data_IF_398358711713
#
_entry.id   IF_398358711713
#
_cell.length_a   1.000
_cell.length_b   1.000
_cell.length_c   1.000
_cell.angle_alpha   90.00
_cell.angle_beta   90.00
_cell.angle_gamma   90.00
#
_symmetry.space_group_name_H-M   'P 1'
#
loop_
_entity.id
_entity.type
_entity.pdbx_description
1 polymer ?
#
# COMPACT_ATOMS: atom_id res chain seq x y z
N UNK A 1 -7.51 10.60 -3.39
CA UNK A 1 -8.98 10.82 -2.73
C UNK A 1 -9.66 9.71 -2.71
N UNK A 2 -10.16 9.56 -3.71
CA UNK A 2 -11.37 8.22 -3.91
C UNK A 2 -11.36 6.52 -3.27
N UNK A 3 -9.92 6.27 -3.41
CA UNK A 3 -9.80 4.62 -2.57
C UNK A 3 -9.90 5.24 -1.17
N UNK A 4 -9.78 5.86 -0.10
CA UNK A 4 -9.80 6.22 1.29
C UNK A 4 -11.85 6.48 1.20
N UNK A 5 -12.08 7.24 0.58
CA UNK A 5 -13.38 7.08 0.43
C UNK A 5 -14.29 5.84 -0.03
N UNK A 6 -13.72 4.91 -0.43
CA UNK A 6 -14.48 3.71 -1.05
C UNK A 6 -14.03 2.64 0.33
N UNK A 7 -12.73 2.81 0.98
CA UNK A 7 -12.26 2.14 2.16
C UNK A 7 -13.24 2.49 3.41
N UNK A 8 -13.39 3.58 3.47
CA UNK A 8 -14.13 4.02 4.52
C UNK A 8 -15.88 3.89 4.75
N UNK A 9 -16.41 4.08 3.00
CA UNK A 9 -17.96 3.50 2.62
C UNK A 9 -17.73 1.93 3.29
N UNK A 10 -16.62 1.29 2.77
CA UNK A 10 -16.91 -0.28 3.12
C UNK A 10 -16.97 -1.07 4.77
N UNK A 11 -15.85 0.25 5.54
CA UNK A 11 -16.22 0.21 6.94
C UNK A 11 -16.68 0.72 7.95
N UNK A 12 -17.94 1.50 7.16
CA UNK A 12 -19.31 1.92 7.38
C UNK A 12 -19.99 0.71 7.32
N UNK A 13 -20.36 0.21 5.77
CA UNK A 13 -21.08 -1.17 6.12
C UNK A 13 -20.53 -2.26 7.04
N UNK A 14 -19.70 -2.63 7.17
CA UNK A 14 -18.85 -3.70 8.34
C UNK A 14 -19.82 -3.43 8.99
N UNK A 15 -19.55 -2.07 9.79
CA UNK A 15 -20.17 -1.41 10.82
C UNK A 15 -21.72 -1.80 11.00
N UNK A 16 -22.30 -1.43 10.05
CA UNK A 16 -23.62 -1.61 9.91
C UNK A 16 -24.35 -2.65 10.17
N UNK A 17 -23.69 -3.61 9.33
CA UNK A 17 -23.49 -5.30 9.94
C UNK A 17 -23.45 -5.63 11.30
N UNK A 18 -22.68 -5.20 11.65
CA UNK A 18 -22.41 -5.89 12.88
C UNK A 18 -23.56 -4.93 13.97
N UNK A 19 -24.11 -4.14 13.68
CA UNK A 19 -25.08 -3.44 14.11
C UNK A 19 -26.46 -4.02 14.08
N UNK A 20 -27.36 -4.30 12.54
CA UNK A 20 -27.99 -5.31 11.88
C UNK A 20 -28.11 -6.16 12.28
N UNK A 21 -27.27 -7.47 12.50
CA UNK A 21 -27.04 -8.49 13.34
C UNK A 21 -27.17 -8.25 14.39
N UNK A 22 -26.98 -7.58 15.79
CA UNK A 22 -27.28 -7.60 17.00
C UNK A 22 -29.17 -7.25 16.92
N UNK A 23 -29.52 -6.29 16.11
CA UNK A 23 -31.03 -6.19 16.09
C UNK A 23 -31.65 -7.41 15.27
N UNK A 24 -31.04 -7.88 14.64
CA UNK A 24 -31.63 -9.46 13.82
C UNK A 24 -32.03 -10.17 15.16
N UNK A 25 -30.84 -10.72 15.69
CA UNK A 25 -30.89 -11.22 16.85
C UNK A 25 -31.55 -11.00 17.47
N UNK A 26 -31.59 -10.02 18.74
CA UNK A 26 -32.80 -9.90 19.41
C UNK A 26 -34.27 -9.62 18.80
N UNK A 27 -34.18 -9.54 17.50
CA UNK A 27 -35.47 -9.73 16.79
C UNK A 27 -36.36 -11.32 17.12
N UNK A 28 -35.36 -11.97 16.27
CA UNK A 28 -35.40 -13.28 16.58
C UNK A 28 -35.87 -14.27 17.97
N UNK A 29 -34.97 -13.55 18.90
CA UNK A 29 -35.10 -14.04 20.29
C UNK A 29 -36.83 -13.52 20.98
N UNK A 30 -36.86 -12.44 20.49
CA UNK A 30 -38.12 -12.23 20.80
C UNK A 30 -39.54 -12.96 20.36
N UNK A 31 -38.63 -13.33 19.13
CA UNK A 31 -40.02 -14.19 18.25
C UNK A 31 -40.32 -15.65 18.57
N UNK A 32 -38.53 -16.18 19.09
CA UNK A 32 -38.42 -17.59 19.56
C UNK A 32 -39.29 -17.66 20.74
N UNK A 33 -39.06 -16.35 21.89
CA UNK A 33 -39.66 -16.25 22.86
C UNK A 33 -41.07 -16.22 22.92
N UNK A 34 -41.71 -16.07 21.67
CA UNK A 34 -43.06 -15.35 21.93
C UNK A 34 -43.10 -14.21 22.91
N UNK A 35 -42.27 -13.54 23.24
CA UNK A 35 -42.34 -12.26 23.78
C UNK A 35 -42.85 -11.06 22.90
N UNK A 36 -42.43 -11.37 21.33
CA UNK A 36 -42.92 -10.65 20.82
C UNK A 36 -44.73 -10.36 20.49
N UNK A 37 -44.79 -11.43 20.05
CA UNK A 37 -46.57 -11.48 20.06
C UNK A 37 -47.35 -10.70 21.84
N UNK A 38 -46.39 -11.65 22.45
CA UNK A 38 -47.26 -10.69 24.33
C UNK A 38 -46.98 -9.20 23.96
N UNK A 39 -46.09 -8.90 23.98
CA UNK A 39 -45.32 -7.03 24.14
C UNK A 39 -46.04 -6.35 23.36
N UNK A 40 -45.95 -6.80 21.87
CA UNK A 40 -46.04 -5.95 20.55
C UNK A 40 -47.24 -6.28 19.83
N UNK A 41 -48.13 -7.22 20.30
CA UNK A 41 -49.27 -7.50 19.46
C UNK A 41 -49.12 -8.34 18.32
N UNK A 42 -47.63 -8.73 17.65
CA UNK A 42 -47.75 -9.38 16.93
C UNK A 42 -47.73 -10.57 16.35
N UNK A 43 -46.99 -10.76 15.17
CA UNK A 43 -47.19 -12.31 14.61
C UNK A 43 -46.86 -13.36 15.90
N UNK A 44 -47.58 -14.91 16.32
CA UNK A 44 -47.36 -15.84 17.60
C UNK A 44 -45.76 -16.36 17.35
N UNK A 45 -45.52 -16.70 18.30
CA UNK A 45 -44.33 -16.77 18.43
C UNK A 45 -44.08 -18.46 17.75
N UNK A 46 -42.66 -18.42 17.51
CA UNK A 46 -41.84 -19.49 16.65
C UNK A 46 -42.58 -21.01 16.46
N UNK A 47 -43.37 -21.50 17.78
CA UNK A 47 -43.89 -22.69 17.93
C UNK A 47 -45.15 -22.33 17.54
N UNK A 48 -46.20 -21.56 17.31
CA UNK A 48 -47.30 -21.46 16.25
C UNK A 48 -47.06 -20.96 15.15
N UNK A 49 -45.96 -20.20 14.81
CA UNK A 49 -45.86 -19.44 13.16
C UNK A 49 -44.32 -20.19 12.69
N UNK A 50 -44.24 -20.90 12.58
CA UNK A 50 -43.15 -21.69 12.44
C UNK A 50 -42.40 -21.08 11.14
N UNK A 51 -43.14 -20.97 9.80
CA UNK A 51 -42.81 -20.80 8.37
C UNK A 51 -42.72 -18.96 8.60
N UNK A 52 -43.13 -18.23 9.24
CA UNK A 52 -43.38 -16.92 9.13
C UNK A 52 -41.42 -16.70 10.02
N UNK A 53 -41.72 -17.28 10.98
CA UNK A 53 -40.10 -16.53 11.14
C UNK A 53 -39.18 -17.31 10.64
N UNK A 54 -38.80 -18.23 9.99
CA UNK A 54 -38.17 -19.24 8.85
C UNK A 54 -38.11 -18.56 7.74
N UNK A 55 -38.91 -17.69 7.02
CA UNK A 55 -38.87 -16.49 5.97
C UNK A 55 -38.03 -15.18 6.56
N UNK A 56 -38.41 -14.26 7.72
CA UNK A 56 -38.17 -13.46 8.20
C UNK A 56 -36.70 -13.70 8.16
N UNK A 57 -36.60 -14.52 9.26
CA UNK A 57 -35.03 -15.23 9.70
C UNK A 57 -33.96 -15.24 7.97
N UNK A 58 -34.47 -15.77 7.04
CA UNK A 58 -33.88 -16.14 5.96
C UNK A 58 -33.68 -14.49 5.07
N UNK A 59 -34.60 -13.94 5.06
CA UNK A 59 -34.84 -12.54 4.73
C UNK A 59 -33.84 -11.42 5.04
N UNK A 60 -33.68 -11.61 6.50
CA UNK A 60 -32.49 -10.68 7.34
C UNK A 60 -31.23 -11.12 6.93
N UNK A 61 -31.12 -12.99 7.09
CA UNK A 61 -29.87 -13.46 6.48
C UNK A 61 -29.44 -13.08 5.05
N UNK A 62 -30.37 -13.11 4.20
CA UNK A 62 -29.87 -12.40 2.60
C UNK A 62 -29.09 -10.91 3.03
N UNK A 63 -29.78 -10.09 3.44
CA UNK A 63 -29.92 -8.73 3.88
C UNK A 63 -28.26 -8.84 4.01
N UNK A 64 -28.37 -8.95 5.51
CA UNK A 64 -26.89 -8.97 6.03
C UNK A 64 -25.78 -9.74 5.42
N UNK A 65 -25.95 -10.62 4.58
CA UNK A 65 -25.08 -11.00 3.69
C UNK A 65 -24.37 -10.15 2.37
N UNK A 66 -25.56 -9.47 2.09
CA UNK A 66 -25.17 -8.38 1.22
C UNK A 66 -24.25 -7.34 1.52
N UNK A 67 -24.32 -7.09 3.25
CA UNK A 67 -24.23 -5.70 3.75
C UNK A 67 -22.59 -6.06 3.90
N UNK A 68 -22.79 -7.33 4.18
CA UNK A 68 -21.30 -7.86 5.31
C UNK A 68 -20.26 -8.07 3.30
N UNK A 69 -20.71 -8.23 1.94
CA UNK A 69 -19.72 -8.57 1.04
C UNK A 69 -19.30 -7.92 0.68
N UNK A 70 -20.26 -6.45 0.54
CA UNK A 70 -20.28 -5.20 -0.13
C UNK A 70 -18.85 -4.69 0.94
N UNK A 71 -18.94 -4.77 2.14
CA UNK A 71 -18.63 -3.90 2.91
C UNK A 71 -17.09 -4.39 3.22
N UNK A 72 -16.88 -6.37 3.01
CA UNK A 72 -15.52 -6.47 3.18
C UNK A 72 -14.10 -6.77 1.78
N UNK A 73 -15.29 -6.94 0.44
CA UNK A 73 -15.21 -6.61 -0.56
C UNK A 73 -14.21 -5.51 -0.79
N UNK A 74 -15.45 -4.29 -0.48
CA UNK A 74 -14.25 -2.94 -0.50
C UNK A 74 -13.25 -2.51 0.25
N UNK A 75 -13.39 -3.33 1.91
CA UNK A 75 -11.82 -3.09 2.40
C UNK A 75 -10.38 -3.27 2.10
N UNK A 76 -11.09 -5.01 1.39
CA UNK A 76 -9.68 -5.77 1.07
C UNK A 76 -9.58 -5.52 -0.16
N UNK A 77 -10.00 -4.77 -1.43
CA UNK A 77 -9.77 -4.52 -2.62
C UNK A 77 -8.82 -2.79 -2.17
N UNK A 78 -9.39 -1.93 -0.95
CA UNK A 78 -8.60 -0.35 -0.95
C UNK A 78 -8.22 -0.53 0.43
N UNK A 79 -7.83 -1.00 1.42
CA UNK A 79 -7.09 -0.79 2.54
C UNK A 79 -5.69 -1.71 2.25
N UNK A 80 -4.91 -0.07 2.53
CA UNK A 80 -3.16 -0.38 2.81
C UNK A 80 -2.92 -1.22 3.70
N UNK A 81 -3.18 -0.58 4.72
CA UNK A 81 -2.52 -1.10 6.53
C UNK A 81 -3.52 -2.69 7.09
N UNK A 82 -4.54 -3.22 5.94
CA UNK A 82 -4.82 -4.60 6.81
C UNK A 82 -4.29 -5.81 6.33
N UNK A 83 -2.94 -5.72 5.33
CA UNK A 83 -1.70 -6.50 4.82
C UNK A 83 -2.42 -8.25 4.63
N UNK A 84 -1.85 -8.65 4.33
CA UNK A 84 -2.25 -9.98 4.03
C UNK A 84 -2.63 -11.10 4.93
N UNK A 85 -1.64 -10.79 6.24
CA UNK A 85 -2.31 -11.50 7.25
C UNK A 85 -3.33 -11.60 7.62
N UNK A 86 -3.86 -10.24 8.01
CA UNK A 86 -5.42 -10.05 8.45
C UNK A 86 -6.10 -10.33 7.45
N UNK A 87 -6.25 -10.17 6.37
CA UNK A 87 -7.11 -10.84 5.20
C UNK A 87 -7.76 -11.89 4.82
N UNK A 88 -6.13 -13.14 4.97
CA UNK A 88 -6.09 -14.23 5.12
C UNK A 88 -6.75 -15.22 6.15
N UNK A 89 -6.47 -14.64 7.60
CA UNK A 89 -7.16 -14.68 8.73
C UNK A 89 -8.66 -14.26 9.15
N UNK A 90 -8.76 -13.18 8.32
CA UNK A 90 -10.44 -12.83 8.15
C UNK A 90 -10.94 -14.25 7.38
N UNK A 91 -10.65 -14.24 6.02
CA UNK A 91 -10.85 -15.21 4.86
C UNK A 91 -11.79 -16.89 6.00
N UNK A 92 -9.91 -17.07 6.45
CA UNK A 92 -10.17 -18.73 7.43
C UNK A 92 -10.89 -18.60 8.69
N UNK A 93 -11.15 -17.42 9.63
CA UNK A 93 -11.89 -17.27 10.49
C UNK A 93 -13.55 -17.08 10.22
N UNK A 94 -13.94 -16.88 9.18
CA UNK A 94 -15.17 -16.52 8.57
C UNK A 94 -16.33 -17.70 9.35
N UNK A 95 -15.63 -18.82 8.90
CA UNK A 95 -16.67 -19.75 9.18
C UNK A 95 -16.73 -20.26 10.73
N UNK A 96 -16.12 -19.60 11.95
CA UNK A 96 -16.19 -19.81 13.33
C UNK A 96 -16.57 -18.15 14.09
N UNK A 97 -17.71 -18.65 14.59
CA UNK A 97 -18.90 -17.41 14.80
C UNK A 97 -18.34 -16.24 15.85
N UNK A 98 -17.25 -16.70 16.87
CA UNK A 98 -16.37 -15.98 17.34
C UNK A 98 -15.63 -15.36 17.20
N UNK A 99 -14.79 -16.09 16.61
CA UNK A 99 -13.69 -16.11 15.80
C UNK A 99 -13.84 -14.74 14.21
N UNK A 100 -14.76 -14.83 14.08
CA UNK A 100 -15.23 -14.33 12.72
C UNK A 100 -15.08 -12.55 13.80
N UNK A 101 -16.03 -12.53 14.87
CA UNK A 101 -16.39 -11.55 15.49
C UNK A 101 -15.36 -10.63 15.81
N UNK A 102 -14.02 -11.34 16.77
CA UNK A 102 -13.31 -11.08 17.06
C UNK A 102 -12.45 -10.81 14.90
N UNK A 103 -12.57 -11.06 14.31
CA UNK A 103 -11.17 -10.88 13.44
C UNK A 103 -12.21 -9.70 12.41
N UNK A 104 -13.16 -9.64 12.52
CA UNK A 104 -14.23 -8.35 11.96
C UNK A 104 -14.05 -7.43 13.18
N UNK A 105 -14.05 -7.23 13.99
CA UNK A 105 -14.06 -5.85 14.97
C UNK A 105 -11.87 -5.61 14.86
N UNK A 106 -11.14 -6.57 14.63
CA UNK A 106 -9.51 -6.05 14.23
C UNK A 106 -9.59 -5.72 13.03
N UNK A 107 -10.12 -5.97 11.49
CA UNK A 107 -10.59 -5.42 10.23
C UNK A 107 -11.17 -4.09 10.38
N UNK A 108 -12.02 -3.87 11.08
CA UNK A 108 -12.95 -2.27 11.40
C UNK A 108 -11.34 -1.61 11.75
N UNK A 109 -11.28 -1.66 12.84
CA UNK A 109 -10.46 -0.72 13.36
C UNK A 109 -9.09 -0.56 13.09
N UNK A 110 -8.47 -1.35 12.42
CA UNK A 110 -7.32 -1.43 11.17
C UNK A 110 -7.68 -0.63 10.45
N UNK A 111 -8.59 -0.17 9.58
CA UNK A 111 -8.96 0.19 8.34
C UNK A 111 -9.78 1.60 9.15
N UNK A 112 -10.29 1.52 10.34
CA UNK A 112 -10.93 2.98 10.99
C UNK A 112 -9.51 4.09 11.11
N UNK A 113 -7.98 3.67 11.97
CA UNK A 113 -7.01 3.87 11.82
C UNK A 113 -6.50 4.50 10.39
N UNK A 114 -6.42 3.60 9.67
CA UNK A 114 -6.05 3.73 8.27
C UNK A 114 -6.84 5.37 7.70
N UNK A 115 -7.99 4.94 7.58
CA UNK A 115 -8.98 6.60 7.42
C UNK A 115 -8.58 7.61 8.38
N UNK A 116 -8.36 7.36 9.39
CA UNK A 116 -8.56 8.82 10.38
C UNK A 116 -6.88 9.23 9.60
N UNK A 117 -5.63 8.32 9.64
CA UNK A 117 -3.86 8.93 9.66
C UNK A 117 -4.43 9.49 8.13
N UNK A 118 -4.81 9.03 7.13
CA UNK A 118 -5.01 9.34 5.45
C UNK A 118 -5.66 11.06 5.73
N UNK A 119 -7.04 11.19 6.44
CA UNK A 119 -7.77 12.32 6.34
C UNK A 119 -6.90 13.14 7.03
N UNK A 120 -6.26 12.86 8.66
CA UNK A 120 -5.08 13.70 9.28
C UNK A 120 -4.17 14.44 8.05
N UNK A 121 -3.57 13.78 7.39
CA UNK A 121 -2.35 13.84 6.59
C UNK A 121 -2.81 14.57 5.23
N UNK A 122 -3.85 14.66 4.94
CA UNK A 122 -4.83 14.89 4.01
C UNK A 122 -5.13 16.92 4.30
N UNK A 123 -5.50 16.35 5.44
CA UNK A 123 -5.65 18.02 6.07
C UNK A 123 -4.15 18.85 5.93
N UNK A 124 -3.21 17.97 6.87
CA UNK A 124 -1.73 18.44 7.18
C UNK A 124 -1.27 19.32 5.60
N UNK A 125 -1.35 17.71 4.64
CA UNK A 125 -0.98 18.65 3.77
C UNK A 125 -1.44 19.93 3.07
N UNK A 126 -2.97 19.90 2.91
CA UNK A 126 -3.74 20.85 2.76
C UNK A 126 -3.13 22.64 3.62
N UNK A 127 -3.24 22.17 4.73
CA UNK A 127 -2.61 23.40 5.28
C UNK A 127 -1.11 24.03 5.13
N UNK A 128 0.12 22.89 4.94
CA UNK A 128 1.17 23.06 4.47
C UNK A 128 1.30 23.58 2.99
N UNK A 129 0.32 23.90 2.12
CA UNK A 129 0.45 23.28 1.16
C UNK A 129 1.04 25.13 0.18
N UNK A 130 0.72 25.85 0.98
CA UNK A 130 0.88 27.20 0.74
C UNK A 130 2.38 27.36 1.20
N UNK A 131 3.80 26.89 2.08
CA UNK A 131 4.51 26.55 2.75
C UNK A 131 5.50 26.09 1.87
N UNK A 132 4.98 24.95 0.82
CA UNK A 132 5.73 24.55 -0.06
C UNK A 132 7.28 23.93 0.60
N UNK A 133 7.13 23.53 2.02
CA UNK A 133 8.11 22.82 2.48
C UNK A 133 8.99 21.90 1.95
N UNK A 134 8.78 21.02 1.27
CA UNK A 134 9.60 20.22 0.15
C UNK A 134 10.20 20.65 -1.51
N UNK A 135 10.04 22.51 -1.42
CA UNK A 135 10.40 23.19 -2.19
C UNK A 135 11.94 23.13 -2.39
N UNK A 136 12.52 22.58 -3.59
CA UNK A 136 13.99 23.30 -3.58
C UNK A 136 14.31 23.59 -4.85
N UNK A 137 15.71 24.12 -4.75
CA UNK A 137 16.23 25.04 -5.50
C UNK A 137 16.55 24.06 -7.02
N UNK A 138 16.79 23.23 -7.03
CA UNK A 138 16.82 21.88 -8.05
C UNK A 138 15.98 21.15 -8.02
N UNK A 139 15.39 20.12 -8.97
CA UNK A 139 14.17 18.91 -9.29
C UNK A 139 15.23 17.76 -8.30
N UNK A 140 14.18 16.86 -8.14
CA UNK A 140 15.09 15.80 -7.00
C UNK A 140 14.58 14.42 -8.00
N UNK A 141 15.63 14.10 -8.21
CA UNK A 141 15.32 12.66 -9.54
C UNK A 141 15.57 11.23 -8.52
N UNK A 142 14.64 10.53 -8.16
CA UNK A 142 14.60 9.81 -7.43
C UNK A 142 14.41 8.07 -8.11
N UNK A 143 16.33 7.67 -7.67
CA UNK A 143 16.48 6.52 -8.43
C UNK A 143 16.42 4.90 -7.28
N UNK A 144 15.73 4.00 -8.18
CA UNK A 144 14.75 3.01 -7.62
C UNK A 144 16.60 2.36 -7.50
N UNK A 145 15.67 0.60 -6.78
CA UNK A 145 17.14 -0.54 -6.09
C UNK A 145 16.59 -1.44 -7.34
N UNK A 146 17.07 -2.42 -7.01
CA UNK A 146 16.93 -3.90 -8.12
C UNK A 146 15.55 -4.33 -8.80
N UNK A 147 15.55 -4.80 -9.91
CA UNK A 147 13.99 -5.62 -10.06
C UNK A 147 13.32 -4.73 -10.65
N UNK A 148 13.20 -3.18 -9.83
CA UNK A 148 11.78 -2.29 -10.36
C UNK A 148 12.17 -1.23 -11.33
N UNK A 149 11.68 -0.98 -12.74
CA UNK A 149 11.13 0.01 -12.91
C UNK A 149 9.77 0.87 -12.70
N UNK A 150 9.97 1.87 -12.50
CA UNK A 150 8.68 3.00 -12.28
C UNK A 150 7.98 2.98 -13.62
N UNK A 151 7.16 1.61 -13.26
CA UNK A 151 5.81 1.63 -13.75
C UNK A 151 4.37 2.61 -13.30
N UNK A 152 3.91 3.19 -14.31
CA UNK A 152 2.86 4.55 -13.73
C UNK A 152 2.05 3.41 -12.14
N UNK A 153 1.83 2.45 -12.57
CA UNK A 153 0.46 0.79 -11.61
C UNK A 153 1.76 0.45 -10.35
N UNK A 154 3.07 0.60 -10.45
CA UNK A 154 3.56 0.08 -9.81
C UNK A 154 4.82 0.57 -9.38
N UNK A 155 4.57 2.01 -8.28
CA UNK A 155 5.46 2.86 -8.12
C UNK A 155 6.26 2.40 -6.82
N UNK A 156 7.38 2.27 -7.49
CA UNK A 156 8.78 1.48 -6.02
C UNK A 156 8.66 2.25 -5.48
N UNK A 157 8.40 3.53 -5.07
CA UNK A 157 8.50 4.68 -3.78
C UNK A 157 7.41 4.97 -3.30
N UNK A 158 6.16 4.31 -3.56
CA UNK A 158 4.67 4.02 -3.32
C UNK A 158 3.99 5.54 -3.25
N UNK A 159 3.29 6.28 -1.86
CA UNK A 159 3.22 7.39 -1.79
C UNK A 159 3.94 8.32 -1.66
N UNK A 160 5.26 8.08 -1.21
CA UNK A 160 6.40 9.49 -0.91
C UNK A 160 6.80 10.35 -2.31
N UNK A 161 6.55 10.27 -3.68
CA UNK A 161 6.52 11.17 -4.33
C UNK A 161 5.33 11.95 -4.68
N UNK A 162 3.89 11.24 -4.34
CA UNK A 162 3.14 12.46 -4.28
C UNK A 162 2.98 13.32 -3.49
N UNK A 163 3.07 12.94 -1.85
CA UNK A 163 3.38 13.25 -0.89
C UNK A 163 4.60 14.74 -0.78
N UNK A 164 5.62 14.73 -1.49
CA UNK A 164 6.74 15.55 -1.78
C UNK A 164 6.33 16.36 -2.53
N UNK A 165 5.65 16.22 -4.06
CA UNK A 165 5.05 16.92 -5.00
C UNK A 165 3.99 17.62 -4.24
N UNK A 166 3.37 16.88 -3.30
CA UNK A 166 1.68 17.74 -2.75
C UNK A 166 2.39 19.13 -1.77
N UNK A 167 3.57 18.77 -1.21
CA UNK A 167 4.47 20.19 -0.21
C UNK A 167 5.21 21.03 -1.32
N UNK A 168 5.49 20.54 -2.35
CA UNK A 168 5.90 21.48 -3.75
C UNK A 168 7.53 21.27 -4.16
N UNK A 169 7.25 19.69 -4.58
CA UNK A 169 8.97 19.63 -4.79
C UNK A 169 8.27 18.84 -6.25
N UNK A 170 9.47 19.02 -6.75
CA UNK A 170 9.36 18.76 -8.74
C UNK A 170 9.99 17.28 -8.55
N UNK A 171 9.67 16.04 -9.02
CA UNK A 171 10.01 15.17 -9.54
C UNK A 171 10.31 13.70 -10.30
N UNK A 172 11.51 14.00 -10.42
CA UNK A 172 12.07 13.21 -12.20
C UNK A 172 12.16 11.72 -11.31
N UNK A 173 12.45 10.84 -12.28
CA UNK A 173 12.60 9.39 -12.03
C UNK A 173 13.66 8.43 -13.22
N UNK A 174 14.47 7.81 -12.16
CA UNK A 174 16.18 7.46 -12.95
C UNK A 174 15.30 6.57 -14.55
N UNK A 175 14.27 5.67 -14.04
CA UNK A 175 13.63 4.51 -15.26
C UNK A 175 15.06 3.91 -16.15
N UNK A 176 15.98 3.60 -15.33
CA UNK A 176 17.35 3.10 -15.63
C UNK A 176 16.88 1.70 -15.68
N UNK A 177 17.52 0.64 -16.37
CA UNK A 177 17.83 -0.19 -16.24
C UNK A 177 18.42 -0.77 -14.55
N UNK A 178 17.41 -1.30 -13.73
CA UNK A 178 17.99 -1.77 -12.35
C UNK A 178 18.91 -3.00 -12.57
N UNK A 179 18.46 -4.20 -13.34
CA UNK A 179 18.69 -5.37 -13.34
C UNK A 179 20.04 -5.48 -14.17
N UNK A 180 20.87 -4.38 -14.74
CA UNK A 180 22.28 -4.26 -15.76
C UNK A 180 23.30 -4.33 -14.55
N UNK A 181 24.46 -4.06 -14.80
CA UNK A 181 25.37 -3.96 -14.23
C UNK A 181 25.62 -2.46 -14.03
N UNK A 182 26.03 -1.79 -12.74
CA UNK A 182 26.20 -1.02 -12.33
C UNK A 182 26.78 -0.33 -13.02
N UNK A 183 27.78 -0.45 -13.93
CA UNK A 183 28.11 0.83 -15.00
C UNK A 183 27.77 1.14 -15.96
N UNK A 184 27.05 0.29 -16.50
CA UNK A 184 25.61 -0.09 -17.84
C UNK A 184 24.75 1.07 -16.62
N UNK A 185 23.69 0.62 -15.59
CA UNK A 185 22.77 1.71 -14.92
C UNK A 185 23.34 3.04 -14.77
N UNK A 186 24.76 2.98 -14.37
CA UNK A 186 25.63 4.90 -14.24
C UNK A 186 25.54 5.12 -15.45
N UNK A 187 26.03 5.04 -16.49
CA UNK A 187 25.60 5.47 -18.25
C UNK A 187 24.04 5.92 -18.18
N UNK A 188 23.28 4.90 -18.49
CA UNK A 188 21.63 5.19 -18.67
C UNK A 188 21.46 6.53 -17.42
N UNK A 189 21.71 6.65 -16.24
CA UNK A 189 21.54 7.75 -15.04
C UNK A 189 22.47 8.70 -15.26
N UNK A 190 23.56 9.13 -16.01
CA UNK A 190 23.92 9.82 -16.69
C UNK A 190 23.50 10.63 -17.73
N UNK A 191 22.82 10.07 -18.95
CA UNK A 191 22.01 10.51 -19.75
C UNK A 191 20.53 11.28 -19.28
N UNK A 192 20.14 10.13 -18.24
CA UNK A 192 19.02 10.71 -17.84
C UNK A 192 19.24 11.96 -17.05
N UNK A 193 20.05 12.51 -16.02
CA UNK A 193 20.33 13.35 -15.81
C UNK A 193 20.50 14.52 -16.52
N UNK A 194 21.84 14.44 -17.75
CA UNK A 194 21.58 15.29 -18.77
C UNK A 194 20.47 15.73 -19.41
N UNK A 195 19.53 14.37 -19.81
CA UNK A 195 18.24 14.46 -20.01
C UNK A 195 17.21 15.64 -19.06
N UNK A 196 16.91 15.94 -17.97
CA UNK A 196 16.28 16.41 -17.23
C UNK A 196 16.49 18.33 -17.12
N UNK A 197 18.31 18.12 -17.26
CA UNK A 197 18.98 19.43 -17.39
C UNK A 197 18.17 20.08 -18.55
N UNK A 198 18.33 19.31 -19.91
CA UNK A 198 18.11 19.92 -21.05
C UNK A 198 16.54 20.26 -21.12
N UNK A 199 15.82 19.56 -20.18
CA UNK A 199 13.90 19.57 -20.33
C UNK A 199 13.79 21.02 -19.50
N UNK A 200 14.37 21.09 -18.33
CA UNK A 200 14.11 22.12 -17.40
C UNK A 200 14.45 23.16 -17.31
N UNK A 201 16.07 22.97 -17.51
CA UNK A 201 16.87 24.71 -18.29
C UNK A 201 17.73 24.76 -16.59
N UNK A 202 17.30 23.93 -15.83
CA UNK A 202 17.78 23.76 -14.21
C UNK A 202 19.40 23.52 -14.08
N UNK A 203 19.90 24.04 -13.60
CA UNK A 203 22.01 23.72 -13.84
C UNK A 203 22.01 22.41 -12.92
N UNK A 204 21.25 21.79 -12.14
CA UNK A 204 21.92 20.79 -11.07
C UNK A 204 20.38 19.77 -11.07
N UNK A 205 20.55 18.49 -10.41
CA UNK A 205 19.64 17.98 -10.15
C UNK A 205 20.15 17.49 -8.45
N UNK A 206 18.81 17.51 -7.49
CA UNK A 206 19.40 16.48 -6.29
C UNK A 206 18.92 15.30 -6.57
N UNK A 207 19.60 14.25 -5.91
CA UNK A 207 19.01 12.69 -6.03
C UNK A 207 19.20 12.40 -4.62
N UNK A 208 17.77 11.77 -4.92
CA UNK A 208 17.54 10.29 -3.79
C UNK A 208 17.74 8.77 -4.19
N UNK A 209 18.49 8.11 -3.90
CA UNK A 209 18.68 7.07 -4.30
C UNK A 209 18.78 5.37 -3.35
N UNK A 210 17.79 5.04 -3.42
CA UNK A 210 17.53 3.76 -2.96
C UNK A 210 18.12 2.35 -3.43
N UNK A 211 18.72 1.45 -1.87
CA UNK A 211 19.18 0.22 -1.89
C UNK A 211 20.72 0.07 -3.48
N UNK A 212 20.37 -0.80 -4.92
CA UNK A 212 21.55 -0.64 -5.65
C UNK A 212 21.88 0.68 -6.38
N UNK A 213 20.72 1.60 -6.40
CA UNK A 213 20.23 2.41 -6.82
C UNK A 213 21.08 4.08 -6.18
N UNK A 214 21.63 3.67 -5.41
CA UNK A 214 23.00 4.33 -4.75
C UNK A 214 24.50 3.97 -5.17
N UNK A 215 24.54 2.54 -5.80
CA UNK A 215 26.17 2.31 -6.12
C UNK A 215 25.74 2.54 -7.65
N UNK A 216 24.70 2.29 -8.00
CA UNK A 216 24.79 2.89 -9.68
C UNK A 216 25.24 4.31 -9.77
N UNK A 217 24.18 5.37 -8.91
CA UNK A 217 24.82 6.94 -8.83
C UNK A 217 25.85 7.34 -8.06
N UNK A 218 26.64 6.47 -7.43
CA UNK A 218 28.25 6.69 -6.72
C UNK A 218 29.10 6.17 -8.09
N UNK A 219 28.52 5.17 -8.94
CA UNK A 219 29.60 4.88 -10.28
C UNK A 219 29.64 5.69 -11.19
N UNK A 220 28.10 6.22 -11.06
CA UNK A 220 27.86 7.15 -12.55
C UNK A 220 28.76 8.71 -12.22
N UNK A 221 28.54 9.44 -10.94
CA UNK A 221 29.41 10.60 -10.25
C UNK A 221 31.10 10.14 -10.52
N UNK A 222 31.55 8.70 -10.37
CA UNK A 222 32.87 8.81 -10.55
C UNK A 222 33.68 8.03 -11.96
N UNK A 223 32.29 7.51 -12.49
CA UNK A 223 32.84 7.11 -13.75
C UNK A 223 31.97 8.17 -15.37
N UNK A 224 31.54 9.24 -15.31
CA UNK A 224 30.98 10.09 -16.20
C UNK A 224 31.15 11.04 -15.70
N UNK A 225 30.74 12.18 -16.56
CA UNK A 225 30.82 13.64 -16.55
C UNK A 225 29.42 14.32 -15.29
N UNK A 226 28.83 13.74 -15.26
CA UNK A 226 27.59 14.53 -14.37
C UNK A 226 27.75 15.19 -12.71
N UNK A 227 29.17 14.90 -12.19
CA UNK A 227 29.69 15.74 -11.10
C UNK A 227 29.13 17.05 -10.82
N UNK A 228 29.31 18.09 -12.28
CA UNK A 228 28.94 19.42 -11.87
C UNK A 228 27.51 19.57 -11.77
N UNK A 229 26.46 18.52 -12.59
CA UNK A 229 25.32 18.45 -12.55
C UNK A 229 24.36 18.09 -11.48
N UNK A 230 25.32 17.55 -9.98
CA UNK A 230 24.50 16.63 -9.13
C UNK A 230 24.94 17.50 -7.79
N UNK A 231 23.87 18.25 -7.29
CA UNK A 231 23.98 19.33 -6.13
C UNK A 231 24.15 18.44 -4.68
N UNK A 232 23.27 17.44 -4.93
CA UNK A 232 23.45 16.60 -3.67
C UNK A 232 22.96 14.92 -4.20
N UNK A 233 23.55 14.24 -3.50
CA UNK A 233 23.24 13.01 -3.34
C UNK A 233 23.04 11.93 -2.00
N UNK A 234 21.47 11.72 -1.39
CA UNK A 234 21.07 11.18 -0.70
C UNK A 234 21.15 9.23 -0.95
N UNK A 235 21.66 8.98 -0.26
CA UNK A 235 21.61 7.25 -0.36
C UNK A 235 20.74 6.80 0.87
N UNK A 236 19.72 6.30 0.81
CA UNK A 236 18.60 5.13 1.59
C UNK A 236 18.98 3.79 1.33
N UNK A 237 19.60 3.22 2.55
CA UNK A 237 20.18 1.56 2.79
C UNK A 237 20.74 1.16 1.45
N UNK A 238 21.62 1.71 1.37
CA UNK A 238 22.64 1.36 0.02
C UNK A 238 23.36 0.38 0.22
N UNK A 239 23.75 -0.69 0.10
CA UNK A 239 24.99 -1.38 0.71
C UNK A 239 26.47 -0.78 -0.04
N UNK A 240 26.78 0.12 0.20
CA UNK A 240 28.27 0.71 0.45
C UNK A 240 29.30 -0.36 0.40
N UNK A 241 29.36 -1.22 1.28
CA UNK A 241 30.62 -2.17 1.62
C UNK A 241 30.33 -3.96 1.22
N UNK A 242 29.07 -4.34 0.51
CA UNK A 242 28.48 -5.33 0.14
C UNK A 242 27.25 -5.57 0.84
N UNK A 243 26.32 -6.79 1.26
CA UNK A 243 25.65 -7.14 0.99
C UNK A 243 26.13 -8.74 1.46
N UNK A 244 26.31 -8.95 2.86
CA UNK A 244 26.27 -10.68 2.76
C UNK A 244 24.99 -11.61 2.43
N UNK A 245 23.93 -10.86 3.07
CA UNK A 245 22.61 -11.92 2.72
C UNK A 245 22.20 -11.93 0.73
N UNK A 246 22.95 -10.94 0.00
CA UNK A 246 22.99 -10.84 -1.47
C UNK A 246 23.69 -12.11 -1.33
N UNK A 247 25.11 -12.54 -1.27
CA UNK A 247 26.12 -12.98 -1.30
C UNK A 247 25.54 -14.79 -0.50
N UNK A 248 25.00 -14.85 0.44
CA UNK A 248 24.12 -15.96 0.83
C UNK A 248 23.22 -16.27 -0.17
N UNK A 249 22.22 -15.73 -0.85
CA UNK A 249 21.51 -15.79 -1.34
C UNK A 249 21.65 -16.34 -2.75
N UNK A 250 22.83 -15.40 -3.14
CA UNK A 250 23.34 -16.16 -4.67
C UNK A 250 23.74 -17.35 -4.43
N UNK A 251 24.54 -17.81 -3.18
CA UNK A 251 25.30 -19.45 -3.20
C UNK A 251 23.99 -20.44 -2.76
N UNK A 252 22.94 -20.16 -3.08
CA UNK A 252 21.96 -20.78 -3.05
C UNK A 252 20.73 -21.10 -4.68
N UNK A 253 20.98 -20.29 -5.30
CA UNK A 253 20.71 -20.17 -6.42
C UNK A 253 21.10 -21.16 -7.45
N UNK A 254 20.82 -22.15 -8.09
CA UNK A 254 21.91 -23.02 -9.31
C UNK A 254 22.08 -22.20 -10.21
N UNK A 255 22.97 -22.38 -10.27
CA UNK A 255 24.68 -21.89 -11.17
C UNK A 255 24.27 -21.19 -12.48
N UNK A 256 23.11 -21.11 -13.37
CA UNK A 256 22.90 -20.14 -14.22
C UNK A 256 22.41 -18.78 -13.47
N UNK A 257 21.14 -19.48 -12.90
CA UNK A 257 20.69 -18.05 -12.55
C UNK A 257 21.67 -17.10 -11.64
N UNK A 258 22.49 -17.73 -11.28
CA UNK A 258 23.62 -17.36 -10.30
C UNK A 258 24.57 -16.57 -10.78
N UNK A 259 24.82 -17.05 -12.48
CA UNK A 259 25.67 -15.87 -13.73
C UNK A 259 25.27 -14.82 -13.71
N UNK A 260 23.75 -15.05 -13.63
CA UNK A 260 22.68 -13.74 -14.30
C UNK A 260 23.18 -12.65 -12.53
N UNK A 261 22.63 -13.18 -11.85
CA UNK A 261 22.96 -12.09 -10.69
C UNK A 261 23.90 -11.89 -10.74
N UNK A 262 24.98 -13.11 -10.53
CA UNK A 262 26.06 -12.28 -9.96
C UNK A 262 27.04 -11.73 -10.93
N UNK A 263 26.84 -11.35 -12.07
CA UNK A 263 27.14 -10.81 -13.34
C UNK A 263 26.43 -8.96 -13.47
N UNK A 264 25.71 -9.33 -12.56
CA UNK A 264 24.78 -8.16 -12.14
C UNK A 264 25.75 -6.98 -11.67
N UNK A 265 25.66 -7.67 -10.02
CA UNK A 265 26.49 -7.51 -8.72
C UNK A 265 28.11 -7.43 -8.98
N UNK A 266 28.94 -8.51 -9.45
CA UNK A 266 30.48 -8.59 -9.70
C UNK A 266 31.13 -7.61 -10.66
N UNK A 267 30.17 -7.24 -11.64
CA UNK A 267 30.84 -6.05 -12.77
C UNK A 267 30.87 -4.36 -11.90
N UNK A 268 30.09 -4.72 -10.71
CA UNK A 268 29.92 -3.86 -9.86
C UNK A 268 31.08 -3.47 -9.06
N UNK A 269 31.67 -4.56 -8.28
CA UNK A 269 32.84 -4.78 -7.47
C UNK A 269 34.02 -4.87 -8.03
N UNK A 270 34.25 -5.25 -8.92
CA UNK A 270 35.61 -5.22 -9.53
C UNK A 270 36.04 -4.19 -9.93
N UNK A 271 37.03 -3.25 -9.36
CA UNK A 271 38.26 -2.72 -9.09
C UNK A 271 37.76 -1.48 -8.09
#
# INVERSE_FOLDING_TARGET
>A
MGRIKVCNFGRIMLKIFCWTTVILSIYLILGFTGCYEKWFGGPAGIVKAPVYWLIRAGIGIIVESIIFWIGIIMVYATSEQLGIRWRVLGIVCGWIPVAHLVMLHIIIKTVGEEVRMEKMRAKRNLQRKAQRICSTKYPVLMVHGVFFRDFEHLNYWGRIPAELEANGAVIYYGNHNSAAAVRDSAKELAERIHQIIRETGCEKVNVIAHSKGGLDMRAALALTDIAPYVASLTTINTPHRGCQFADYLLGKIPGKQQQMVANTYKAGAAK
#
